data_IF_341465124101
#
_entry.id   IF_341465124101
#
_cell.length_a   1.000
_cell.length_b   1.000
_cell.length_c   1.000
_cell.angle_alpha   90.00
_cell.angle_beta   90.00
_cell.angle_gamma   90.00
#
_symmetry.space_group_name_H-M   'P 1'
#
loop_
_entity.id
_entity.type
_entity.pdbx_description
1 polymer ?
#
# COMPACT_ATOMS: atom_id res chain seq x y z
N UNK A 1 20.43 -4.36 27.23
CA UNK A 1 19.30 -3.76 25.66
C UNK A 1 18.20 -5.10 25.69
N UNK A 2 17.29 -4.49 25.26
CA UNK A 2 15.95 -5.10 25.30
C UNK A 2 15.76 -5.79 24.49
N UNK A 3 14.95 -7.39 24.20
CA UNK A 3 14.96 -7.98 23.46
C UNK A 3 14.94 -7.45 21.87
N UNK A 4 14.21 -6.06 21.81
CA UNK A 4 13.66 -5.35 21.10
C UNK A 4 14.90 -5.11 20.39
N UNK A 5 16.04 -4.44 21.02
CA UNK A 5 16.93 -3.98 20.17
C UNK A 5 17.77 -5.51 19.51
N UNK A 6 18.00 -6.79 20.53
CA UNK A 6 18.84 -7.39 19.68
C UNK A 6 18.20 -8.06 18.52
N UNK A 7 16.75 -8.24 18.41
CA UNK A 7 15.71 -8.47 17.31
C UNK A 7 16.32 -7.50 15.89
N UNK A 8 16.04 -5.94 15.91
CA UNK A 8 16.19 -5.10 15.19
C UNK A 8 18.04 -5.35 14.64
N UNK A 9 18.75 -5.47 15.61
CA UNK A 9 20.33 -5.81 15.45
C UNK A 9 20.50 -6.72 14.51
N UNK A 10 19.46 -8.14 14.82
CA UNK A 10 19.98 -8.94 14.46
C UNK A 10 19.41 -8.90 12.62
N UNK A 11 18.10 -8.12 12.55
CA UNK A 11 17.51 -7.62 10.82
C UNK A 11 18.30 -7.26 10.20
N UNK A 12 18.80 -5.98 11.01
CA UNK A 12 20.02 -5.11 10.31
C UNK A 12 21.24 -5.50 10.06
N UNK A 13 21.86 -6.45 10.87
CA UNK A 13 23.26 -7.14 10.84
C UNK A 13 22.81 -8.24 9.45
N UNK A 14 22.01 -8.89 9.14
CA UNK A 14 21.50 -10.21 8.28
C UNK A 14 21.68 -9.67 6.90
N UNK A 15 20.72 -8.31 7.01
CA UNK A 15 20.49 -7.66 6.22
C UNK A 15 21.74 -6.76 5.03
N UNK A 16 22.74 -6.64 6.35
CA UNK A 16 24.17 -6.13 5.62
C UNK A 16 24.95 -7.17 5.09
N UNK A 17 24.46 -8.21 5.74
CA UNK A 17 25.23 -9.69 5.55
C UNK A 17 24.84 -10.32 3.64
N UNK A 18 23.69 -10.12 3.69
CA UNK A 18 22.56 -10.29 2.62
C UNK A 18 23.24 -9.09 1.18
N UNK A 19 23.24 -8.02 1.43
CA UNK A 19 23.95 -6.75 0.99
C UNK A 19 24.75 -6.96 -0.02
N UNK A 20 25.55 -7.33 1.18
CA UNK A 20 27.28 -7.79 0.67
C UNK A 20 27.57 -8.89 0.14
N UNK A 21 26.68 -10.17 0.24
CA UNK A 21 26.70 -11.33 -0.29
C UNK A 21 26.13 -10.98 -1.77
N UNK A 22 25.27 -10.58 -1.72
CA UNK A 22 24.39 -10.13 -3.21
C UNK A 22 24.91 -9.21 -4.13
N UNK A 23 25.82 -8.48 -3.41
CA UNK A 23 26.68 -7.54 -4.57
C UNK A 23 28.01 -8.37 -4.36
N UNK A 24 28.98 -9.26 -3.99
CA UNK A 24 29.95 -10.17 -4.28
C UNK A 24 29.35 -11.54 -5.73
N UNK A 25 27.87 -11.76 -5.30
CA UNK A 25 27.71 -12.74 -6.33
C UNK A 25 27.11 -12.26 -7.38
N UNK A 26 27.07 -10.69 -7.54
CA UNK A 26 26.85 -10.27 -8.86
C UNK A 26 25.68 -10.38 -9.15
N UNK A 27 24.45 -10.26 -7.91
CA UNK A 27 23.27 -10.76 -8.37
C UNK A 27 22.28 -9.31 -9.14
N UNK A 28 23.30 -8.32 -9.43
CA UNK A 28 22.59 -7.21 -10.43
C UNK A 28 22.53 -7.78 -11.38
N UNK A 29 23.98 -8.63 -12.33
CA UNK A 29 23.62 -9.60 -13.14
C UNK A 29 23.07 -10.36 -13.48
N UNK A 30 21.88 -10.54 -12.80
CA UNK A 30 20.58 -11.57 -12.64
C UNK A 30 19.73 -11.60 -12.57
N UNK A 31 19.68 -9.89 -12.85
CA UNK A 31 18.19 -9.50 -12.70
C UNK A 31 17.47 -8.71 -11.23
N UNK A 32 18.57 -8.98 -10.45
CA UNK A 32 17.99 -8.08 -8.90
C UNK A 32 18.56 -6.65 -9.50
N UNK A 33 18.24 -5.69 -8.63
CA UNK A 33 18.36 -4.76 -8.10
C UNK A 33 18.72 -4.13 -6.79
N UNK A 34 19.79 -3.92 -6.01
CA UNK A 34 19.80 -4.23 -4.84
C UNK A 34 20.24 -2.47 -4.37
N UNK A 35 19.69 -2.10 -3.23
CA UNK A 35 19.53 -0.56 -2.98
C UNK A 35 19.82 -1.42 -1.24
N UNK A 36 20.63 -0.28 -0.50
CA UNK A 36 21.13 -0.54 1.27
C UNK A 36 19.39 -0.90 1.98
N UNK A 37 18.93 -0.63 1.36
CA UNK A 37 17.17 -0.60 2.36
C UNK A 37 16.09 -1.48 1.57
N UNK A 38 15.64 -2.28 0.05
CA UNK A 38 15.67 -2.83 -0.84
C UNK A 38 16.44 -4.18 -1.69
N UNK A 39 15.86 -4.89 -2.56
CA UNK A 39 16.02 -5.52 -3.19
C UNK A 39 15.25 -5.83 -4.14
N UNK A 40 14.93 -5.73 -5.23
CA UNK A 40 14.01 -5.86 -6.48
C UNK A 40 14.57 -7.17 -7.17
N UNK A 41 13.57 -8.28 -7.43
CA UNK A 41 13.76 -9.25 -8.09
C UNK A 41 13.32 -9.13 -9.75
N UNK A 42 13.54 -8.40 -10.59
CA UNK A 42 12.42 -7.88 -11.82
C UNK A 42 12.78 -9.30 -12.95
N UNK A 43 11.54 -9.90 -13.53
CA UNK A 43 11.56 -10.91 -14.04
C UNK A 43 10.04 -10.82 -14.53
N UNK A 44 9.94 -11.16 -15.96
CA UNK A 44 9.10 -11.52 -17.36
C UNK A 44 8.50 -12.67 -17.58
N UNK A 45 8.62 -13.27 -16.20
CA UNK A 45 8.40 -14.87 -16.23
C UNK A 45 6.92 -14.75 -15.16
N UNK A 46 7.19 -13.62 -14.54
CA UNK A 46 5.69 -13.37 -13.88
C UNK A 46 4.24 -12.71 -14.42
N UNK A 47 4.77 -11.51 -15.60
CA UNK A 47 4.06 -10.88 -16.82
C UNK A 47 3.17 -12.28 -17.32
N UNK A 48 3.63 -13.64 -16.71
CA UNK A 48 2.48 -14.63 -17.87
C UNK A 48 1.55 -15.14 -17.06
N UNK A 49 1.94 -15.25 -15.53
CA UNK A 49 1.20 -15.64 -14.56
C UNK A 49 -0.21 -14.05 -14.87
N UNK A 50 0.24 -12.78 -14.68
CA UNK A 50 -0.41 -11.56 -14.84
C UNK A 50 -1.29 -12.08 -16.09
N UNK A 51 -0.70 -12.02 -17.01
CA UNK A 51 -1.93 -12.27 -18.47
C UNK A 51 -2.62 -13.35 -18.38
N UNK A 52 -2.76 -14.66 -17.24
CA UNK A 52 -3.61 -15.80 -17.37
C UNK A 52 -4.42 -14.94 -16.47
N UNK A 53 -4.31 -14.35 -15.31
CA UNK A 53 -4.96 -14.01 -14.81
C UNK A 53 -6.13 -12.52 -15.07
N UNK A 54 -5.46 -12.20 -15.53
CA UNK A 54 -6.14 -10.75 -16.27
C UNK A 54 -7.09 -11.07 -17.75
N UNK A 55 -6.62 -12.52 -18.22
CA UNK A 55 -7.56 -13.60 -19.56
C UNK A 55 -8.57 -13.80 -19.05
N UNK A 56 -8.52 -14.42 -17.69
CA UNK A 56 -9.40 -15.31 -16.96
C UNK A 56 -10.57 -13.97 -16.54
N UNK A 57 -11.93 -14.41 -17.34
CA UNK A 57 -13.12 -13.33 -17.42
C UNK A 57 -13.05 -12.15 -16.98
N UNK A 58 -12.22 -11.54 -18.23
CA UNK A 58 -12.39 -10.48 -18.29
C UNK A 58 -13.31 -8.98 -17.66
N UNK A 59 -14.47 -9.36 -17.86
CA UNK A 59 -15.31 -8.61 -17.33
C UNK A 59 -15.92 -8.63 -16.27
N UNK A 60 -15.26 -9.58 -15.43
CA UNK A 60 -15.14 -9.47 -13.81
C UNK A 60 -14.54 -8.88 -13.90
N UNK A 61 -13.69 -8.37 -14.02
CA UNK A 61 -12.08 -7.66 -13.58
C UNK A 61 -12.64 -6.42 -13.67
N UNK A 62 -12.85 -6.01 -14.93
CA UNK A 62 -14.11 -4.78 -15.55
C UNK A 62 -14.95 -4.18 -14.69
N UNK A 63 -15.59 -5.09 -14.07
CA UNK A 63 -16.75 -4.67 -12.79
C UNK A 63 -15.93 -4.31 -11.56
N UNK A 64 -14.79 -5.01 -11.10
CA UNK A 64 -14.95 -4.32 -10.14
C UNK A 64 -13.67 -3.35 -10.48
N UNK A 65 -12.85 -2.75 -11.22
CA UNK A 65 -12.20 -1.31 -11.94
C UNK A 65 -13.21 -0.65 -11.51
N UNK A 66 -14.81 -0.78 -12.05
CA UNK A 66 -15.56 0.03 -11.99
C UNK A 66 -16.05 0.23 -10.56
N UNK A 67 -16.14 -0.57 -9.99
CA UNK A 67 -16.37 -0.53 -8.43
C UNK A 67 -15.47 0.61 -7.60
N UNK A 68 -14.04 -0.02 -7.83
CA UNK A 68 -13.10 0.69 -7.61
C UNK A 68 -13.11 1.95 -7.80
N UNK A 69 -13.16 2.36 -9.43
CA UNK A 69 -13.22 3.69 -9.13
C UNK A 69 -14.00 4.54 -8.73
N UNK A 70 -15.54 4.28 -8.33
CA UNK A 70 -16.92 4.90 -7.45
C UNK A 70 -16.29 4.81 -6.30
N UNK A 71 -15.59 3.74 -5.65
CA UNK A 71 -15.22 3.75 -4.10
C UNK A 71 -13.87 3.96 -3.43
N UNK A 72 -13.11 4.81 -4.72
CA UNK A 72 -11.95 5.67 -4.53
C UNK A 72 -12.46 7.11 -4.00
N UNK A 73 -13.67 7.81 -5.06
CA UNK A 73 -13.92 8.87 -4.30
C UNK A 73 -14.98 8.70 -3.00
N UNK A 74 -15.69 7.88 -2.66
CA UNK A 74 -15.82 7.42 -1.15
C UNK A 74 -14.28 7.21 -0.32
N UNK A 75 -13.57 6.43 -0.17
CA UNK A 75 -12.45 6.38 0.07
C UNK A 75 -11.71 7.53 0.60
N UNK A 76 -11.52 8.31 0.13
CA UNK A 76 -10.63 9.60 -0.61
C UNK A 76 -11.38 10.32 0.23
N UNK A 77 -13.09 10.57 0.39
CA UNK A 77 -13.65 11.31 1.03
C UNK A 77 -13.80 11.28 2.86
N UNK A 78 -14.21 9.80 3.03
CA UNK A 78 -13.98 9.31 4.44
C UNK A 78 -12.54 9.51 4.97
N UNK A 79 -11.18 9.10 4.78
CA UNK A 79 -10.20 9.31 4.81
C UNK A 79 -9.65 10.74 4.96
N UNK A 80 -10.48 11.68 4.59
CA UNK A 80 -10.32 13.04 5.04
C UNK A 80 -11.29 13.57 6.07
N UNK A 81 -12.42 12.76 6.39
CA UNK A 81 -13.41 13.10 7.23
C UNK A 81 -12.54 13.12 8.27
N UNK A 82 -11.83 11.59 8.65
CA UNK A 82 -11.46 10.57 9.72
C UNK A 82 -10.50 11.88 10.12
N UNK A 83 -9.51 11.67 9.23
CA UNK A 83 -8.18 13.10 9.26
C UNK A 83 -8.45 14.67 9.80
N UNK A 84 -10.01 14.63 9.37
CA UNK A 84 -10.20 16.08 9.73
C UNK A 84 -11.00 16.38 10.67
N UNK A 85 -11.58 15.22 11.35
CA UNK A 85 -12.38 14.90 12.41
C UNK A 85 -11.08 15.01 13.65
N UNK A 86 -10.04 14.33 13.54
CA UNK A 86 -9.03 13.92 14.45
C UNK A 86 -8.33 15.35 14.83
N UNK A 87 -7.60 15.96 14.08
CA UNK A 87 -7.75 17.67 14.35
C UNK A 87 -8.11 18.12 15.19
N UNK A 88 -9.96 18.07 14.78
CA UNK A 88 -11.29 19.04 15.30
C UNK A 88 -10.50 18.51 17.08
N UNK A 89 -10.30 16.87 17.14
CA UNK A 89 -10.53 15.81 18.49
C UNK A 89 -9.68 16.42 19.43
N UNK A 90 -8.52 16.77 18.75
CA UNK A 90 -7.27 17.29 19.24
C UNK A 90 -7.07 18.68 20.09
N UNK A 91 -7.90 19.63 19.44
CA UNK A 91 -8.34 20.59 19.92
C UNK A 91 -9.41 21.04 21.07
N UNK A 92 -10.38 20.10 20.63
CA UNK A 92 -11.77 20.68 20.94
C UNK A 92 -12.14 19.47 22.38
N UNK A 93 -11.94 18.01 21.95
CA UNK A 93 -12.56 16.78 22.50
C UNK A 93 -11.24 15.94 22.57
N UNK A 94 -9.94 16.41 23.12
CA UNK A 94 -8.41 15.59 23.23
C UNK A 94 -8.97 14.30 23.20
N UNK A 95 -9.71 13.90 24.85
CA UNK A 95 -10.17 12.52 24.72
C UNK A 95 -10.73 11.75 23.68
N UNK A 96 -11.13 11.97 22.66
CA UNK A 96 -11.43 11.35 21.93
C UNK A 96 -10.47 11.62 20.61
N UNK A 97 -9.53 11.81 20.48
CA UNK A 97 -8.49 11.88 19.52
C UNK A 97 -7.94 10.19 19.35
N UNK A 98 -7.68 9.74 18.20
CA UNK A 98 -6.86 8.98 18.12
C UNK A 98 -5.36 8.76 17.53
N UNK A 99 -4.65 8.41 17.84
CA UNK A 99 -2.82 8.30 17.71
C UNK A 99 -3.06 8.02 15.92
N UNK A 100 -2.27 9.00 14.91
CA UNK A 100 -1.84 8.62 13.64
C UNK A 100 -0.26 8.33 13.95
N UNK A 101 0.26 7.84 13.68
CA UNK A 101 1.75 7.14 13.59
C UNK A 101 2.36 6.21 12.49
N UNK A 102 3.29 6.74 12.01
CA UNK A 102 4.11 5.74 11.21
C UNK A 102 4.32 4.09 11.57
N UNK A 103 4.16 3.43 10.75
CA UNK A 103 4.31 1.78 11.22
C UNK A 103 6.18 1.46 11.32
N UNK A 104 5.95 1.72 12.02
CA UNK A 104 8.25 1.15 12.61
C UNK A 104 8.14 0.19 12.86
N UNK A 105 8.69 -0.65 12.59
CA UNK A 105 9.22 -1.73 13.28
C UNK A 105 9.85 -1.87 14.86
N UNK A 106 9.78 -2.22 15.47
CA UNK A 106 10.20 -2.40 16.89
C UNK A 106 10.00 -0.89 17.50
N UNK A 107 9.31 0.19 17.01
CA UNK A 107 9.13 1.14 17.71
C UNK A 107 7.49 1.38 18.09
N UNK A 108 6.74 1.76 17.46
CA UNK A 108 5.37 1.35 16.84
C UNK A 108 4.36 0.36 16.55
N UNK A 109 5.76 -1.16 16.07
CA UNK A 109 5.06 -2.58 16.45
C UNK A 109 6.16 -3.28 16.68
N UNK A 110 5.20 -4.06 17.71
CA UNK A 110 5.70 -4.76 18.99
C UNK A 110 7.02 -5.81 18.23
N UNK A 111 7.87 -6.02 18.82
CA UNK A 111 8.94 -7.36 17.48
C UNK A 111 8.18 -8.77 17.64
N UNK A 112 7.17 -8.85 18.64
CA UNK A 112 6.20 -10.09 18.85
C UNK A 112 5.59 -10.28 18.16
N UNK A 113 4.66 -8.83 17.40
CA UNK A 113 3.69 -8.69 16.21
C UNK A 113 4.45 -8.80 14.71
N UNK A 114 5.79 -8.79 14.83
CA UNK A 114 6.34 -7.88 13.16
C UNK A 114 6.50 -8.86 12.49
N UNK A 115 6.77 -10.56 12.67
CA UNK A 115 6.57 -11.61 11.54
C UNK A 115 5.20 -11.61 11.32
N UNK A 116 4.01 -11.13 11.68
CA UNK A 116 2.68 -10.90 11.50
C UNK A 116 2.45 -9.78 11.12
N UNK A 117 3.03 -8.64 11.17
CA UNK A 117 2.65 -7.96 10.22
C UNK A 117 3.06 -7.49 9.02
N UNK A 118 4.82 -8.51 9.09
CA UNK A 118 5.42 -7.95 7.60
C UNK A 118 4.55 -9.38 6.61
N UNK A 119 4.35 -10.39 7.19
CA UNK A 119 3.80 -11.04 6.34
C UNK A 119 2.11 -10.55 6.04
N UNK A 120 1.72 -9.93 6.53
CA UNK A 120 0.46 -9.76 6.53
C UNK A 120 0.11 -8.32 5.34
N UNK A 121 1.38 -7.54 5.23
CA UNK A 121 1.66 -6.45 4.70
C UNK A 121 2.05 -6.73 3.19
N UNK A 122 3.13 -7.75 3.23
CA UNK A 122 4.04 -8.48 2.02
C UNK A 122 2.41 -9.17 1.00
N UNK A 123 1.74 -10.01 1.61
CA UNK A 123 0.45 -10.22 1.02
C UNK A 123 -0.23 -9.58 0.77
N UNK A 124 -0.59 -8.03 1.51
CA UNK A 124 -1.91 -7.08 0.36
C UNK A 124 -0.94 -6.31 -0.38
N UNK A 125 0.28 -5.75 -0.38
CA UNK A 125 1.16 -5.04 -1.49
C UNK A 125 1.15 -5.49 -2.74
N UNK A 126 1.61 -7.34 -2.28
CA UNK A 126 1.75 -8.40 -3.60
C UNK A 126 0.23 -8.20 -4.31
N UNK A 127 -0.92 -8.06 -3.25
CA UNK A 127 -2.13 -8.47 -4.21
C UNK A 127 -2.16 -7.22 -5.00
N UNK A 128 -1.92 -6.47 -4.18
CA UNK A 128 -2.73 -4.55 -4.69
C UNK A 128 -1.81 -4.39 -6.02
N UNK A 129 -0.24 -4.80 -5.99
CA UNK A 129 0.40 -4.51 -7.46
C UNK A 129 -0.19 -5.73 -8.50
N UNK A 130 -0.29 -7.10 -8.17
CA UNK A 130 -1.10 -7.67 -8.87
C UNK A 130 -2.27 -7.22 -9.47
N UNK A 131 -3.59 -6.66 -8.81
CA UNK A 131 -4.26 -6.00 -9.53
C UNK A 131 -3.95 -5.04 -10.29
N UNK A 132 -2.95 -4.39 -10.35
CA UNK A 132 -2.52 -3.38 -11.53
C UNK A 132 -2.07 -3.76 -12.67
N UNK A 133 -1.01 -5.02 -12.38
CA UNK A 133 -1.00 -5.65 -13.19
C UNK A 133 -2.28 -6.31 -14.15
N UNK A 134 -2.89 -7.21 -13.47
CA UNK A 134 -4.23 -7.67 -14.33
C UNK A 134 -5.06 -6.62 -14.84
N UNK A 135 -5.28 -5.54 -14.21
CA UNK A 135 -6.24 -4.37 -14.66
C UNK A 135 -5.24 -3.59 -16.02
N UNK A 136 -4.19 -3.62 -16.41
CA UNK A 136 -3.14 -3.44 -17.56
C UNK A 136 -3.86 -4.35 -18.32
N UNK A 137 -3.74 -5.70 -18.40
CA UNK A 137 -3.89 -6.73 -19.30
C UNK A 137 -5.77 -6.27 -19.52
N UNK A 138 -6.47 -6.20 -18.83
CA UNK A 138 -7.74 -6.03 -19.10
C UNK A 138 -7.52 -4.68 -19.75
N UNK A 139 -7.28 -4.09 -19.79
CA UNK A 139 -7.30 -2.35 -20.31
C UNK A 139 -6.50 -2.49 -21.74
N UNK A 140 -5.95 -3.42 -22.09
CA UNK A 140 -4.79 -3.66 -23.32
C UNK A 140 -3.72 -2.99 -23.13
N UNK A 141 -3.42 -2.43 -21.99
CA UNK A 141 -1.98 -1.51 -21.87
C UNK A 141 -0.88 -3.04 -21.36
N UNK A 142 0.61 -2.62 -21.85
CA UNK A 142 1.17 -3.61 -21.66
C UNK A 142 2.31 -3.42 -20.19
N UNK A 143 2.66 -4.82 -19.86
CA UNK A 143 3.15 -5.05 -18.77
C UNK A 143 4.53 -4.91 -18.89
N UNK A 144 5.49 -4.13 -19.34
CA UNK A 144 6.99 -4.17 -18.81
C UNK A 144 7.52 -5.52 -18.77
N UNK A 145 7.69 -5.15 -17.18
CA UNK A 145 8.45 -5.81 -16.20
C UNK A 145 7.42 -5.99 -14.58
N UNK A 146 7.27 -6.60 -14.20
CA UNK A 146 7.13 -7.06 -12.91
C UNK A 146 8.26 -7.39 -12.05
N UNK A 147 8.03 -7.09 -11.05
CA UNK A 147 9.07 -7.49 -9.51
C UNK A 147 8.73 -7.77 -8.34
N UNK A 148 9.27 -8.65 -8.43
CA UNK A 148 9.27 -9.08 -6.60
C UNK A 148 10.17 -7.75 -4.90
N UNK A 149 9.92 -7.34 -4.75
CA UNK A 149 10.37 -6.41 -3.59
C UNK A 149 10.81 -7.12 -2.61
N UNK A 150 11.62 -7.09 -1.89
CA UNK A 150 12.25 -7.15 -0.69
C UNK A 150 12.84 -6.42 0.22
N UNK A 151 12.19 -5.16 0.92
CA UNK A 151 12.95 -4.71 1.78
C UNK A 151 13.21 -5.04 2.93
N UNK A 152 13.87 -4.17 3.30
CA UNK A 152 14.89 -4.49 5.19
C UNK A 152 13.58 -5.25 5.81
N UNK A 153 11.99 -4.55 5.29
CA UNK A 153 11.13 -4.93 6.62
C UNK A 153 10.03 -5.81 6.20
N UNK A 154 9.88 -5.65 4.61
CA UNK A 154 8.28 -5.94 4.43
C UNK A 154 8.91 -7.15 2.65
N UNK A 155 8.58 -7.72 2.09
CA UNK A 155 8.02 -8.00 0.81
C UNK A 155 7.09 -7.53 0.29
N UNK A 156 6.85 -7.25 -0.94
CA UNK A 156 5.85 -6.72 -1.89
C UNK A 156 5.99 -6.97 -3.21
N UNK A 157 4.93 -6.29 -4.62
CA UNK A 157 5.65 -6.16 -5.98
C UNK A 157 5.65 -4.96 -5.98
N UNK A 158 6.23 -5.01 -7.68
CA UNK A 158 5.52 -3.99 -8.42
C UNK A 158 5.41 -4.05 -9.64
N UNK A 159 4.73 -3.36 -10.43
CA UNK A 159 3.85 -3.64 -11.44
C UNK A 159 4.36 -2.62 -12.62
N UNK A 160 5.36 -2.56 -13.42
CA UNK A 160 5.96 -1.65 -14.60
C UNK A 160 5.06 -1.69 -15.71
N UNK A 161 3.93 -0.46 -16.25
CA UNK A 161 3.39 -0.26 -17.04
C UNK A 161 4.33 0.12 -18.49
N UNK A 162 3.50 -0.05 -19.35
CA UNK A 162 4.00 0.64 -20.43
C UNK A 162 3.59 2.18 -20.51
N UNK A 163 4.46 3.01 -20.72
CA UNK A 163 3.98 4.71 -20.46
C UNK A 163 3.49 5.02 -21.62
N UNK A 164 3.79 4.38 -22.76
CA UNK A 164 3.04 5.22 -24.34
C UNK A 164 1.77 4.58 -24.40
N UNK A 165 1.27 3.41 -24.27
CA UNK A 165 0.43 2.69 -23.73
C UNK A 165 -0.87 3.07 -22.54
N UNK A 166 -0.40 3.36 -21.73
CA UNK A 166 -0.69 4.51 -20.49
C UNK A 166 -1.53 5.72 -21.21
N UNK A 167 -0.34 6.65 -21.88
CA UNK A 167 -1.01 7.57 -21.96
C UNK A 167 -1.72 8.08 -23.15
N UNK A 168 -1.31 6.90 -24.02
CA UNK A 168 -3.15 6.30 -25.08
C UNK A 168 -4.45 5.81 -24.66
N UNK A 169 -4.24 5.24 -23.12
CA UNK A 169 -5.08 5.03 -22.64
C UNK A 169 -6.71 6.29 -22.59
N UNK A 170 -7.64 5.64 -22.91
CA UNK A 170 -9.15 5.95 -22.23
C UNK A 170 -8.67 7.00 -20.65
N UNK A 171 -9.61 7.74 -20.33
CA UNK A 171 -9.35 7.98 -19.07
C UNK A 171 -10.15 7.24 -18.32
N UNK A 172 -11.32 6.36 -18.26
CA UNK A 172 -11.50 5.02 -17.51
C UNK A 172 -11.05 4.14 -17.36
N UNK A 173 -9.73 3.73 -18.57
CA UNK A 173 -8.59 2.74 -18.57
C UNK A 173 -8.10 3.12 -17.52
N UNK A 174 -7.44 4.49 -17.64
CA UNK A 174 -5.93 4.83 -16.22
C UNK A 174 -7.12 4.36 -15.46
N UNK A 175 -8.31 5.33 -14.81
CA UNK A 175 -8.87 5.17 -13.66
C UNK A 175 -9.48 3.98 -12.92
N UNK A 176 -9.48 3.10 -14.08
CA UNK A 176 -9.31 1.71 -13.36
C UNK A 176 -8.10 1.02 -13.16
N UNK A 177 -7.24 0.96 -13.70
CA UNK A 177 -6.06 0.40 -13.82
C UNK A 177 -5.50 1.33 -12.25
N UNK A 178 -5.62 2.53 -11.78
CA UNK A 178 -5.21 2.99 -10.78
C UNK A 178 -5.50 2.72 -9.35
N UNK A 179 -7.28 2.68 -9.77
CA UNK A 179 -8.27 2.63 -8.49
C UNK A 179 -8.28 0.79 -8.10
N UNK A 180 -7.89 -0.04 -9.39
CA UNK A 180 -8.09 -1.49 -9.07
C UNK A 180 -6.80 -2.32 -7.46
N UNK A 181 -5.51 -1.22 -7.46
CA UNK A 181 -4.97 -1.68 -6.14
C UNK A 181 -5.75 -1.74 -4.78
N UNK A 182 -6.74 -0.15 -4.60
CA UNK A 182 -6.91 -0.02 -3.71
C UNK A 182 -8.44 -0.59 -3.27
N UNK A 183 -9.19 -1.36 -4.33
CA UNK A 183 -10.86 -2.15 -3.98
C UNK A 183 -10.10 -3.37 -3.65
N UNK A 184 -9.09 -3.78 -4.65
CA UNK A 184 -8.70 -5.22 -3.81
C UNK A 184 -8.24 -5.15 -2.18
N UNK A 185 -7.14 -3.96 -2.02
CA UNK A 185 -7.28 -4.09 -0.47
C UNK A 185 -8.47 -3.71 0.11
N UNK A 186 -9.03 -3.26 0.05
CA UNK A 186 -10.39 -2.89 0.35
C UNK A 186 -11.16 -4.36 0.93
N UNK A 187 -11.79 -4.96 -0.35
CA UNK A 187 -12.49 -5.99 -0.25
C UNK A 187 -11.28 -7.02 0.62
N UNK A 188 -10.18 -7.25 0.69
CA UNK A 188 -9.41 -8.19 1.71
C UNK A 188 -9.55 -7.94 2.75
N UNK A 189 -9.72 -6.73 2.99
CA UNK A 189 -10.02 -6.34 4.57
C UNK A 189 -11.51 -6.35 5.03
N UNK A 190 -13.00 -6.17 4.10
CA UNK A 190 -13.94 -6.32 3.94
C UNK A 190 -13.84 -8.18 4.51
N UNK A 191 -13.18 -8.94 3.29
CA UNK A 191 -13.25 -10.45 3.97
C UNK A 191 -12.69 -10.96 4.74
N UNK A 192 -12.34 -10.15 5.98
CA UNK A 192 -11.72 -10.73 6.96
C UNK A 192 -12.73 -10.31 8.48
N UNK A 193 -14.07 -9.74 7.93
CA UNK A 193 -14.91 -9.45 8.73
C UNK A 193 -15.65 -10.96 9.15
N UNK A 194 -16.15 -11.35 8.45
CA UNK A 194 -16.51 -12.56 8.86
C UNK A 194 -15.84 -13.79 9.75
N UNK A 195 -14.64 -13.79 9.61
CA UNK A 195 -13.79 -14.44 10.09
C UNK A 195 -13.47 -13.75 11.98
N UNK A 196 -13.64 -12.32 11.84
CA UNK A 196 -13.53 -11.47 13.17
C UNK A 196 -15.35 -12.01 14.00
N UNK A 197 -16.13 -12.32 13.36
CA UNK A 197 -17.25 -12.55 13.63
C UNK A 197 -17.89 -14.22 14.32
N UNK A 198 -17.24 -15.24 13.12
CA UNK A 198 -17.44 -16.34 13.35
C UNK A 198 -15.97 -17.55 13.96
N UNK A 199 -15.12 -17.20 13.89
CA UNK A 199 -14.10 -17.92 13.86
C UNK A 199 -13.01 -17.26 14.85
N UNK A 200 -12.65 -16.28 14.72
CA UNK A 200 -11.41 -15.30 15.82
C UNK A 200 -11.70 -15.79 16.76
N UNK A 201 -12.24 -16.06 17.87
CA UNK A 201 -12.20 -16.49 19.35
C UNK A 201 -12.02 -17.98 19.21
N UNK A 202 -11.81 -18.92 18.27
CA UNK A 202 -11.19 -20.17 18.43
C UNK A 202 -9.91 -20.31 17.51
N UNK A 203 -9.38 -19.15 17.08
CA UNK A 203 -8.40 -19.41 16.04
C UNK A 203 -6.99 -19.24 17.17
N UNK A 204 -5.81 -19.90 17.27
CA UNK A 204 -4.59 -19.69 17.97
C UNK A 204 -4.21 -18.54 18.10
N UNK A 205 -3.51 -17.65 19.03
CA UNK A 205 -3.55 -16.43 19.31
C UNK A 205 -2.38 -15.67 17.86
N UNK A 206 -1.88 -16.47 17.67
CA UNK A 206 -0.41 -16.23 16.14
C UNK A 206 -1.62 -15.46 15.33
N UNK A 207 -2.74 -16.52 14.83
CA UNK A 207 -3.23 -16.48 13.71
C UNK A 207 -4.76 -15.12 14.03
N UNK A 208 -5.19 -15.15 15.10
CA UNK A 208 -5.67 -13.56 15.25
C UNK A 208 -4.81 -12.53 15.27
N UNK A 209 -3.80 -12.66 15.46
CA UNK A 209 -2.60 -11.20 15.39
C UNK A 209 -2.40 -11.66 14.00
N UNK A 210 -2.34 -12.34 13.28
CA UNK A 210 -1.79 -12.42 11.47
C UNK A 210 -3.00 -11.47 11.05
N UNK A 211 -4.57 -11.89 11.27
CA UNK A 211 -5.43 -11.38 11.17
C UNK A 211 -6.28 -9.64 11.05
N UNK A 212 -5.78 -9.57 12.40
CA UNK A 212 -5.86 -8.13 12.72
C UNK A 212 -5.03 -7.41 11.60
N UNK A 213 -3.59 -7.84 11.79
CA UNK A 213 -2.91 -7.18 10.98
C UNK A 213 -3.03 -7.20 9.47
N UNK A 214 -3.56 -8.35 8.84
CA UNK A 214 -4.31 -8.35 7.71
C UNK A 214 -5.26 -7.55 7.27
N UNK A 215 -6.47 -7.16 8.27
CA UNK A 215 -7.39 -6.48 8.35
C UNK A 215 -6.89 -4.84 8.25
N UNK A 216 -6.27 -4.38 9.38
CA UNK A 216 -5.52 -2.95 9.69
C UNK A 216 -4.48 -2.87 8.26
N UNK A 217 -3.95 -3.49 8.22
CA UNK A 217 -3.03 -2.99 6.70
C UNK A 217 -3.98 -2.92 5.40
N UNK A 218 -4.63 -3.71 5.37
CA UNK A 218 -6.05 -3.39 3.83
C UNK A 218 -6.54 -2.41 4.21
N UNK A 219 -7.39 -2.13 5.33
CA UNK A 219 -8.19 -0.83 5.47
C UNK A 219 -6.90 0.39 5.05
N UNK A 220 -6.43 0.33 5.80
CA UNK A 220 -5.24 1.47 5.95
C UNK A 220 -4.85 1.85 4.53
N UNK A 221 -4.35 0.74 4.31
CA UNK A 221 -3.54 1.03 2.74
C UNK A 221 -4.38 1.44 2.00
N UNK A 222 -6.15 0.49 1.70
CA UNK A 222 -6.62 0.95 1.08
C UNK A 222 -7.32 2.63 0.77
N UNK A 223 -7.32 3.03 2.06
CA UNK A 223 -7.89 4.38 2.36
C UNK A 223 -6.60 5.31 1.92
N UNK A 224 -5.49 4.87 2.19
CA UNK A 224 -4.55 5.91 2.46
C UNK A 224 -4.16 6.01 0.53
N UNK A 225 -3.89 5.08 0.04
CA UNK A 225 -3.53 5.32 -1.48
C UNK A 225 -4.33 6.29 -2.71
N UNK A 226 -6.07 6.38 -1.54
CA UNK A 226 -6.95 7.21 -2.44
C UNK A 226 -6.63 8.57 -2.37
N UNK A 227 -6.08 8.85 -1.57
CA UNK A 227 -5.78 10.49 -1.47
C UNK A 227 -4.64 11.11 -2.57
N UNK A 228 -5.15 12.37 -3.20
CA UNK A 228 -4.90 12.60 -4.06
C UNK A 228 -3.31 13.54 -3.96
N UNK A 229 -2.14 12.23 -3.27
CA UNK A 229 -0.93 12.91 -3.17
C UNK A 229 -0.42 12.27 -4.40
N UNK A 230 0.59 13.02 -5.18
CA UNK A 230 1.32 12.61 -6.29
C UNK A 230 2.06 10.49 -6.34
N UNK A 231 2.21 10.69 -5.24
CA UNK A 231 3.25 8.65 -5.22
C UNK A 231 2.26 8.23 -4.85
N UNK A 232 0.75 8.24 -5.01
CA UNK A 232 0.16 7.47 -4.48
C UNK A 232 -1.28 7.19 -5.78
N UNK A 233 -2.01 6.33 -5.96
CA UNK A 233 -2.25 5.66 -7.03
C UNK A 233 -3.73 6.70 -6.85
N UNK A 234 -4.55 7.32 -5.81
CA UNK A 234 -5.50 8.55 -5.94
C UNK A 234 -5.21 9.85 -6.51
N UNK A 235 -3.13 10.47 -6.20
CA UNK A 235 -2.48 10.83 -6.78
C UNK A 235 -2.56 11.12 -8.63
N UNK A 236 -2.27 9.56 -9.03
CA UNK A 236 -2.59 9.61 -10.34
C UNK A 236 -3.91 9.46 -11.00
N UNK A 237 -4.63 8.98 -10.41
CA UNK A 237 -6.15 9.21 -10.46
C UNK A 237 -6.54 11.27 -10.58
N UNK A 238 -6.34 11.80 -9.68
CA UNK A 238 -6.33 13.06 -9.56
C UNK A 238 -5.73 13.68 -10.77
N UNK A 239 -4.50 13.51 -10.71
CA UNK A 239 -3.68 14.18 -11.89
C UNK A 239 -4.44 13.73 -13.77
N UNK A 240 -5.14 12.26 -14.02
CA UNK A 240 -5.54 12.07 -14.66
C UNK A 240 -6.99 12.78 -15.22
N UNK A 241 -7.69 12.88 -14.03
CA UNK A 241 -8.63 13.79 -14.17
C UNK A 241 -8.74 15.54 -14.36
N UNK A 242 -7.12 16.22 -13.84
CA UNK A 242 -7.18 17.04 -14.17
C UNK A 242 -6.18 17.40 -14.85
N UNK A 243 -5.56 16.59 -15.95
CA UNK A 243 -4.60 17.16 -17.05
C UNK A 243 -5.14 18.02 -18.25
N UNK A 244 -6.94 17.72 -18.35
CA UNK A 244 -7.01 18.71 -19.34
C UNK A 244 -7.94 19.96 -18.89
N UNK A 245 -7.63 20.28 -17.68
CA UNK A 245 -8.16 21.58 -16.60
C UNK A 245 -7.02 22.66 -16.81
N UNK A 246 -7.31 24.21 -17.23
CA UNK A 246 -6.76 25.40 -17.49
C UNK A 246 -5.63 25.11 -16.21
N UNK A 247 -6.29 25.04 -15.06
CA UNK A 247 -5.57 25.06 -13.51
C UNK A 247 -5.26 23.45 -13.12
N UNK A 248 -5.10 22.52 -14.10
CA UNK A 248 -4.86 21.35 -13.41
C UNK A 248 -3.58 20.92 -13.18
N UNK A 249 -2.57 21.50 -13.26
CA UNK A 249 -1.17 21.57 -12.21
C UNK A 249 -1.23 22.07 -11.13
N UNK A 250 -2.07 23.14 -10.88
CA UNK A 250 -2.46 24.24 -9.81
C UNK A 250 -2.96 23.03 -8.40
N UNK A 251 -3.99 22.91 -9.10
CA UNK A 251 -4.95 21.55 -8.25
C UNK A 251 -4.55 20.39 -7.96
N UNK A 252 -3.19 19.82 -8.51
CA UNK A 252 -2.51 18.85 -8.40
C UNK A 252 -1.69 19.01 -7.17
N UNK A 253 -1.00 20.48 -7.17
CA UNK A 253 0.24 20.82 -6.03
C UNK A 253 -1.04 20.81 -4.76
N UNK A 254 -1.90 21.99 -4.99
CA UNK A 254 -2.91 21.91 -3.62
C UNK A 254 -3.18 20.78 -3.10
N UNK A 255 -3.52 19.84 -4.00
CA UNK A 255 -4.33 18.50 -3.61
C UNK A 255 -2.88 17.45 -3.00
N UNK A 256 -1.60 17.62 -3.26
CA UNK A 256 -0.35 16.88 -2.79
C UNK A 256 0.12 17.73 -1.48
N UNK A 257 0.05 18.88 -1.77
CA UNK A 257 0.42 19.34 -0.44
C UNK A 257 -0.13 19.65 0.70
N UNK A 258 -1.85 19.96 0.34
CA UNK A 258 -2.84 19.87 1.31
C UNK A 258 -3.03 18.81 2.13
N UNK A 259 -3.04 17.54 1.46
CA UNK A 259 -3.17 16.19 2.23
C UNK A 259 -1.87 15.76 2.98
N UNK A 260 -0.77 15.87 1.77
CA UNK A 260 0.69 15.95 3.49
C UNK A 260 0.91 17.07 3.99
N UNK A 261 0.27 18.10 4.41
CA UNK A 261 -0.16 19.13 5.56
C UNK A 261 -0.84 18.16 6.13
N UNK A 262 -2.01 17.96 5.81
CA UNK A 262 -3.30 17.35 7.10
C UNK A 262 -2.59 15.90 7.70
N UNK A 263 -1.61 15.18 6.92
CA UNK A 263 -0.93 13.99 7.29
C UNK A 263 0.15 14.38 8.49
N UNK A 264 0.73 15.23 8.34
CA UNK A 264 1.68 15.85 9.01
C UNK A 264 1.32 16.39 10.22
N UNK A 265 -0.02 17.23 10.29
CA UNK A 265 -0.51 17.92 11.39
C UNK A 265 -1.19 16.55 12.71
N UNK A 266 -1.71 15.78 11.70
CA UNK A 266 -2.07 14.72 12.64
C UNK A 266 -0.92 13.76 13.30
N UNK A 267 0.22 13.61 12.14
CA UNK A 267 1.29 13.25 12.90
C UNK A 267 1.57 13.50 14.12
N UNK A 268 1.94 15.07 13.99
CA UNK A 268 2.54 15.78 14.86
C UNK A 268 2.08 15.83 16.09
N UNK A 269 0.80 16.21 16.47
CA UNK A 269 -0.38 16.26 17.06
C UNK A 269 -0.56 15.42 17.71
N UNK A 270 -0.58 13.67 17.24
CA UNK A 270 -0.51 12.71 17.64
C UNK A 270 0.55 12.57 18.46
N UNK A 271 2.19 12.36 17.52
CA UNK A 271 3.80 12.57 19.24
C UNK A 271 3.26 13.76 19.61
N UNK A 272 3.23 14.77 19.98
CA UNK A 272 3.11 15.67 21.41
C UNK A 272 1.70 15.26 22.52
N UNK A 273 1.01 14.37 21.98
CA UNK A 273 0.22 14.45 22.97
C UNK A 273 -0.26 12.49 23.46
N UNK A 274 0.59 11.69 22.22
CA UNK A 274 0.75 10.13 23.25
C UNK A 274 1.94 9.83 22.79
N UNK A 275 2.89 10.30 22.29
CA UNK A 275 4.41 10.09 22.07
C UNK A 275 4.01 8.83 20.76
N UNK A 276 5.36 8.33 20.88
CA UNK A 276 5.07 6.64 20.07
C UNK A 276 3.95 5.16 20.63
N UNK A 277 2.93 5.18 20.19
CA UNK A 277 2.58 4.11 20.67
C UNK A 277 2.60 2.67 20.34
N UNK A 278 3.12 1.72 20.90
CA UNK A 278 2.95 0.04 20.00
C UNK A 278 1.77 -0.57 20.75
N UNK A 279 1.64 -0.68 18.44
CA UNK A 279 0.40 -1.80 18.39
C UNK A 279 0.76 -3.26 18.44
#
# INVERSE_FOLDING_TARGET
MSDQTYTLAFILVAWTIFYFIAKQMKLDEKGWEIAPYYALYKSTRLNEIIKRLGNWRPGFWKVLGNIGVASSVGQAFFITYILGKNIWSFIFVPEQASPVQPLIPGVTISVNSMPWFLLAAGIIILSHELGHGIMCVVENVKVKSSAVMFAVITFGGAVEPDEEDINNASVMSKMRIFAIGSIINLVTGILTIPIFIFAFAYLPIQLQVFFNWLYFVAINLAMMNMLPIGPLDGGQMWRTYTEGMENGKTLQLIGTYGYIGLILMNLFLSFLKFGFVQI
#
